data_IF_791185432797
#
_entry.id   IF_791185432797
#
_cell.length_a   1.000
_cell.length_b   1.000
_cell.length_c   1.000
_cell.angle_alpha   90.00
_cell.angle_beta   90.00
_cell.angle_gamma   90.00
#
_symmetry.space_group_name_H-M   'P 1'
#
loop_
_entity.id
_entity.type
_entity.pdbx_description
1 polymer ?
#
# COMPACT_ATOMS: atom_id res chain seq x y z
N UNK A 1 -16.88 -12.21 13.75
CA UNK A 1 -15.23 -12.16 13.18
C UNK A 1 -14.27 -11.59 14.47
N UNK A 2 -13.20 -12.08 14.48
CA UNK A 2 -12.58 -11.18 15.19
C UNK A 2 -11.79 -10.20 14.59
N UNK A 3 -11.42 -9.38 14.93
CA UNK A 3 -10.66 -8.47 14.39
C UNK A 3 -9.09 -8.70 13.83
N UNK A 4 -8.31 -9.58 14.01
CA UNK A 4 -7.28 -10.00 13.36
C UNK A 4 -7.33 -10.92 12.48
N UNK A 5 -9.25 -11.85 12.52
CA UNK A 5 -9.29 -12.60 11.42
C UNK A 5 -9.46 -11.98 10.48
N UNK A 6 -10.37 -10.81 10.35
CA UNK A 6 -10.75 -9.49 10.03
C UNK A 6 -9.43 -9.02 8.80
N UNK A 7 -8.68 -8.90 9.23
CA UNK A 7 -7.37 -8.47 8.71
C UNK A 7 -6.79 -9.42 8.08
N UNK A 8 -6.77 -10.84 8.57
CA UNK A 8 -6.25 -11.59 7.56
C UNK A 8 -6.72 -11.89 6.42
N UNK A 9 -8.26 -11.70 6.26
CA UNK A 9 -9.49 -11.91 5.29
C UNK A 9 -9.19 -10.82 3.89
N UNK A 10 -9.24 -9.53 4.54
CA UNK A 10 -8.90 -8.33 3.97
C UNK A 10 -7.32 -8.68 3.34
N UNK A 11 -6.26 -9.01 4.01
CA UNK A 11 -4.47 -8.51 3.50
C UNK A 11 -4.66 -9.88 2.71
N UNK A 12 -5.47 -11.09 2.94
CA UNK A 12 -4.96 -12.03 1.73
C UNK A 12 -6.03 -11.93 0.14
N UNK A 13 -6.24 -10.73 -0.18
CA UNK A 13 -7.19 -10.54 -1.30
C UNK A 13 -6.35 -9.13 -1.73
N UNK A 14 -5.01 -8.86 -1.05
CA UNK A 14 -4.50 -7.71 -1.20
C UNK A 14 -2.81 -8.14 -1.13
N UNK A 15 -2.29 -9.07 -2.00
CA UNK A 15 -1.24 -9.82 -1.64
C UNK A 15 0.25 -9.01 -2.01
N UNK A 16 -0.24 -7.87 -2.93
CA UNK A 16 0.57 -7.12 -3.73
C UNK A 16 1.04 -5.69 -2.36
N UNK A 17 -0.15 -5.07 -2.34
CA UNK A 17 0.11 -3.45 -1.23
C UNK A 17 0.59 -4.50 -0.03
N UNK A 18 -0.16 -5.72 0.57
CA UNK A 18 0.63 -6.28 1.60
C UNK A 18 1.95 -6.81 1.39
N UNK A 19 2.46 -7.26 0.26
CA UNK A 19 4.41 -7.49 0.39
C UNK A 19 4.68 -6.47 0.25
N UNK A 20 4.25 -5.05 -0.42
CA UNK A 20 4.84 -3.95 -0.08
C UNK A 20 5.11 -2.74 0.99
N UNK A 21 3.70 -3.35 1.85
CA UNK A 21 3.85 -3.05 3.53
C UNK A 21 4.64 -3.50 4.19
N UNK A 22 4.92 -4.87 3.89
CA UNK A 22 5.46 -6.38 5.16
C UNK A 22 7.04 -6.01 4.67
N UNK A 23 6.82 -6.15 3.14
CA UNK A 23 8.76 -6.33 3.13
C UNK A 23 9.18 -5.09 2.48
N UNK A 24 9.07 -4.35 1.74
CA UNK A 24 9.73 -2.73 1.39
C UNK A 24 9.57 -2.06 2.48
N UNK A 25 8.05 -1.68 3.03
CA UNK A 25 8.60 -1.00 4.00
C UNK A 25 8.06 -1.99 5.59
N UNK A 26 9.22 -2.63 5.82
CA UNK A 26 9.51 -3.15 6.76
C UNK A 26 10.01 -2.70 7.94
N UNK A 27 10.36 -3.19 9.41
CA UNK A 27 10.80 -2.14 10.18
C UNK A 27 12.44 -1.40 10.12
N UNK A 28 13.34 -2.04 8.86
CA UNK A 28 14.09 -1.48 9.21
C UNK A 28 13.98 -0.95 7.61
N UNK A 29 13.45 -0.48 7.19
CA UNK A 29 13.10 0.01 5.34
C UNK A 29 14.12 1.33 4.90
N UNK A 30 14.16 2.37 6.23
CA UNK A 30 14.94 3.30 6.15
C UNK A 30 16.68 2.82 5.72
N UNK A 31 17.54 1.58 6.31
CA UNK A 31 18.51 1.30 6.15
C UNK A 31 18.71 0.71 4.25
N UNK A 32 17.62 0.59 3.71
CA UNK A 32 17.82 0.30 1.95
C UNK A 32 17.17 0.84 1.61
N UNK A 33 16.30 2.12 1.90
CA UNK A 33 16.07 3.17 0.66
C UNK A 33 16.06 4.55 1.53
N UNK A 34 16.55 5.48 0.86
CA UNK A 34 16.41 6.87 1.41
C UNK A 34 15.44 7.60 1.44
N UNK A 35 14.15 7.16 1.02
CA UNK A 35 12.95 7.84 1.38
C UNK A 35 12.24 6.63 0.75
N UNK A 36 10.61 7.01 1.00
CA UNK A 36 9.58 6.50 0.68
C UNK A 36 9.01 6.34 -1.17
N UNK A 37 9.37 7.66 -1.54
CA UNK A 37 9.20 8.14 -2.75
C UNK A 37 10.27 6.84 -3.67
N UNK A 38 11.78 6.62 -3.31
CA UNK A 38 12.40 5.80 -3.49
C UNK A 38 12.02 3.91 -3.73
N UNK A 39 11.05 3.83 -2.79
CA UNK A 39 10.43 2.90 -2.74
C UNK A 39 9.47 2.47 -3.66
N UNK A 40 8.82 3.76 -4.19
CA UNK A 40 7.32 3.99 -4.94
C UNK A 40 7.99 3.84 -5.86
N UNK A 41 9.24 4.17 -6.46
CA UNK A 41 9.76 4.53 -8.12
C UNK A 41 10.12 2.69 -8.74
N UNK A 42 10.48 2.10 -7.46
CA UNK A 42 11.42 0.53 -7.82
C UNK A 42 9.69 0.07 -7.80
N UNK A 43 8.80 -0.04 -7.24
CA UNK A 43 8.31 -0.96 -6.70
C UNK A 43 6.47 -0.71 -7.09
N UNK A 44 6.57 0.58 -7.53
CA UNK A 44 5.31 1.19 -8.11
C UNK A 44 5.48 1.32 -9.38
N UNK A 45 6.31 2.80 -9.68
CA UNK A 45 6.43 3.34 -11.12
C UNK A 45 7.14 2.28 -12.02
N UNK A 46 8.19 1.36 -11.55
CA UNK A 46 9.07 0.66 -12.83
C UNK A 46 8.28 -0.91 -12.94
N UNK A 47 7.72 -1.50 -12.57
CA UNK A 47 6.63 -2.78 -12.54
C UNK A 47 6.12 -2.48 -13.71
N UNK A 48 5.49 -3.70 -14.05
CA UNK A 48 4.61 -3.77 -15.76
C UNK A 48 3.59 -3.54 -15.27
N UNK A 49 2.56 -3.18 -16.27
CA UNK A 49 1.47 -2.90 -16.23
C UNK A 49 0.45 -3.54 -15.23
N UNK A 50 0.56 -5.30 -15.63
CA UNK A 50 -0.21 -6.17 -15.23
C UNK A 50 0.24 -5.92 -13.57
N UNK A 51 1.28 -6.05 -13.15
CA UNK A 51 1.36 -5.07 -11.78
C UNK A 51 0.80 -4.18 -11.25
N UNK A 52 1.08 -2.66 -12.20
CA UNK A 52 0.20 -1.88 -11.64
C UNK A 52 -1.71 -1.95 -11.81
N UNK A 53 -2.18 -3.08 -12.81
CA UNK A 53 -3.53 -3.43 -12.89
C UNK A 53 -3.86 -3.83 -11.13
N UNK A 54 -3.07 -4.67 -10.94
CA UNK A 54 -2.83 -5.32 -9.75
C UNK A 54 -3.17 -4.33 -8.55
N UNK A 55 -2.13 -3.62 -7.86
CA UNK A 55 -2.06 -2.68 -7.15
C UNK A 55 -3.29 -1.50 -6.89
N UNK A 56 -3.59 -1.38 -8.16
CA UNK A 56 -4.89 -0.69 -8.21
C UNK A 56 -6.22 -1.17 -7.93
N UNK A 57 -6.19 -2.64 -8.53
CA UNK A 57 -7.02 -3.34 -7.89
C UNK A 57 -7.41 -3.70 -6.61
N UNK A 58 -6.47 -3.96 -5.79
CA UNK A 58 -6.27 -4.31 -4.29
C UNK A 58 -6.21 -2.89 -3.99
N UNK A 59 -6.04 -1.72 -4.22
CA UNK A 59 -6.26 -0.43 -3.45
C UNK A 59 -7.72 0.05 -3.23
N UNK A 60 -8.50 -0.44 -4.75
CA UNK A 60 -9.70 0.12 -4.46
C UNK A 60 -10.86 -1.24 -3.26
N UNK A 61 -10.12 -2.57 -3.29
CA UNK A 61 -10.61 -3.10 -2.71
C UNK A 61 -10.36 -2.59 -1.47
N UNK A 62 -9.36 -2.20 -0.77
CA UNK A 62 -8.68 -1.89 0.27
C UNK A 62 -9.56 -0.42 0.95
N UNK A 63 -9.50 0.34 0.08
CA UNK A 63 -10.03 1.50 0.07
C UNK A 63 -11.54 1.34 0.45
N UNK A 64 -12.28 0.56 -0.01
CA UNK A 64 -13.42 0.08 0.11
C UNK A 64 -14.08 -0.71 1.77
N UNK A 65 -13.18 -1.68 1.85
CA UNK A 65 -13.22 -2.39 2.87
C UNK A 65 -12.59 -1.88 4.45
N UNK A 66 -11.87 -0.71 4.03
CA UNK A 66 -10.95 0.24 5.32
C UNK A 66 -11.42 1.36 5.21
N UNK A 67 -13.25 1.37 5.61
CA UNK A 67 -13.37 3.04 5.49
C UNK A 67 -13.13 4.33 5.74
N UNK A 68 -12.37 4.10 7.39
CA UNK A 68 -11.95 4.85 7.70
C UNK A 68 -9.85 5.53 7.84
N UNK A 69 -9.71 6.36 8.33
CA UNK A 69 -8.57 6.21 8.92
C UNK A 69 -8.07 5.03 9.90
N UNK A 70 -8.71 5.29 10.67
CA UNK A 70 -8.89 4.15 11.94
C UNK A 70 -8.37 2.76 11.28
N UNK A 71 -9.74 2.21 10.28
CA UNK A 71 -9.07 0.93 9.83
C UNK A 71 -8.02 0.81 8.91
N UNK A 72 -7.70 1.45 8.34
CA UNK A 72 -6.66 1.68 7.86
C UNK A 72 -5.13 1.94 8.39
N UNK A 73 -5.12 2.58 9.91
CA UNK A 73 -4.37 2.25 10.65
C UNK A 73 -4.18 1.52 11.67
N UNK A 74 -5.32 0.44 11.65
CA UNK A 74 -5.78 -1.09 12.25
C UNK A 74 -5.13 -2.31 11.53
N UNK A 75 -5.05 -2.16 9.84
CA UNK A 75 -4.68 -2.83 9.20
C UNK A 75 -3.10 -2.60 8.81
N UNK A 76 -2.78 -1.19 9.18
CA UNK A 76 -1.14 -1.45 8.57
C UNK A 76 -0.40 -1.62 9.96
N UNK A 77 -1.09 -1.49 11.44
CA UNK A 77 -0.49 -2.57 12.52
C UNK A 77 -0.69 -4.25 12.44
N UNK A 78 -1.78 -4.56 12.05
CA UNK A 78 -2.19 -6.32 11.61
C UNK A 78 -0.66 -6.59 10.41
N UNK A 79 -0.07 -5.81 9.28
CA UNK A 79 0.87 -6.26 8.63
C UNK A 79 1.51 -6.13 9.06
N UNK A 80 1.76 -5.00 10.11
CA UNK A 80 3.38 -4.82 10.66
C UNK A 80 4.36 -4.17 9.65
N UNK A 81 3.70 -3.04 8.99
CA UNK A 81 4.61 -1.77 8.43
C UNK A 81 5.26 -1.42 9.37
N UNK A 82 6.51 -0.70 9.16
CA UNK A 82 7.38 -0.06 9.69
C UNK A 82 7.02 1.81 9.07
N UNK A 83 6.51 1.48 8.23
CA UNK A 83 5.76 2.79 7.43
C UNK A 83 4.89 3.57 8.59
N UNK A 84 5.13 4.76 8.77
CA UNK A 84 4.44 5.54 9.83
C UNK A 84 4.10 6.89 9.16
N UNK A 85 2.87 6.75 8.18
CA UNK A 85 2.76 7.82 7.27
C UNK A 85 2.82 9.37 8.07
N UNK A 86 2.07 9.58 8.96
CA UNK A 86 1.91 10.76 9.40
C UNK A 86 3.41 11.52 10.03
N UNK A 87 4.37 10.48 9.83
CA UNK A 87 5.78 10.98 10.68
C UNK A 87 6.54 11.07 9.20
N UNK A 88 6.37 9.82 8.37
CA UNK A 88 7.05 9.82 6.87
C UNK A 88 6.54 10.41 5.92
N UNK A 89 5.36 10.95 5.75
CA UNK A 89 4.54 11.58 4.27
C UNK A 89 4.00 13.28 5.14
N UNK A 90 3.75 12.90 6.37
CA UNK A 90 3.12 14.33 6.59
C UNK A 90 1.26 13.93 6.67
N UNK A 91 0.97 12.88 6.18
CA UNK A 91 -0.57 12.79 5.63
C UNK A 91 -0.92 11.15 6.83
N UNK A 92 -2.54 11.29 6.54
CA UNK A 92 -2.87 9.54 7.26
C UNK A 92 -2.63 8.74 6.10
N UNK A 93 -2.78 7.54 6.59
CA UNK A 93 -2.40 6.40 5.88
C UNK A 93 -3.19 5.92 4.91
N UNK A 94 -4.47 6.45 5.02
CA UNK A 94 -5.61 6.57 4.29
C UNK A 94 -5.71 7.23 3.04
N UNK A 95 -5.36 8.66 2.83
CA UNK A 95 -4.59 9.92 2.36
C UNK A 95 -4.04 9.16 1.01
N UNK A 96 -2.39 8.12 1.96
CA UNK A 96 -1.54 8.49 1.31
C UNK A 96 -1.96 6.29 0.10
N UNK A 97 -2.72 5.97 0.89
CA UNK A 97 -3.43 4.73 -0.03
C UNK A 97 -4.47 5.52 -0.88
N UNK A 98 -4.87 6.39 -1.12
CA UNK A 98 -5.78 7.03 -2.14
C UNK A 98 -5.07 7.29 -3.49
N UNK A 99 -3.49 8.05 -3.04
CA UNK A 99 -2.54 8.68 -3.77
C UNK A 99 -2.02 7.55 -4.66
N UNK A 100 -1.50 6.02 -3.87
CA UNK A 100 -1.07 5.14 -4.56
C UNK A 100 -1.94 4.53 -5.72
N UNK A 101 -3.58 4.27 -5.18
CA UNK A 101 -4.54 3.90 -6.07
C UNK A 101 -4.34 4.74 -7.83
N UNK A 102 -4.17 5.84 -7.31
CA UNK A 102 -4.47 6.83 -8.23
C UNK A 102 -3.26 6.82 -9.39
N UNK A 103 -1.89 6.66 -8.45
CA UNK A 103 -0.50 6.40 -9.36
C UNK A 103 -0.33 5.38 -10.11
N UNK A 104 -0.94 4.37 -9.47
CA UNK A 104 -1.32 2.77 -9.84
C UNK A 104 -2.04 3.23 -11.21
N UNK A 105 -3.39 3.71 -11.22
CA UNK A 105 -3.99 4.29 -12.43
C UNK A 105 -3.69 5.18 -13.54
N UNK A 106 -3.03 6.15 -13.03
CA UNK A 106 -2.02 6.76 -14.30
C UNK A 106 -0.62 5.78 -14.72
N UNK A 107 0.17 4.59 -13.47
CA UNK A 107 0.72 3.63 -14.63
C UNK A 107 0.24 2.65 -15.91
N UNK A 108 -0.82 2.42 -15.20
CA UNK A 108 -1.82 1.90 -16.15
C UNK A 108 -2.07 2.41 -17.53
N UNK A 109 -2.58 3.99 -17.25
CA UNK A 109 -3.19 4.68 -18.56
C UNK A 109 -1.95 4.63 -19.52
N UNK A 110 -0.24 5.09 -18.64
CA UNK A 110 0.67 5.47 -19.72
C UNK A 110 1.35 4.71 -19.94
N UNK A 111 1.39 2.88 -19.18
CA UNK A 111 2.27 1.88 -19.83
C UNK A 111 1.54 1.34 -20.99
N UNK A 112 0.45 1.71 -21.68
CA UNK A 112 -0.39 1.58 -22.77
C UNK A 112 0.35 1.14 -24.20
N UNK A 113 0.54 -0.12 -24.73
CA UNK A 113 0.86 -0.84 -26.12
C UNK A 113 0.64 0.09 -26.86
#
# INVERSE_FOLDING_TARGET
MDKHEYYRSVAARAPGFRSLLAAEFNYDWDLDWPDVESVLVNDLDEVSRAENVQYRDELDYLLQELPTDSDVDGFFKFVGTGLLPRVDLGQSARSWMLELRDRAARNVQSKAE
#
